data_IF_021615375977
#
_entry.id   IF_021615375977
#
_cell.length_a   1.000
_cell.length_b   1.000
_cell.length_c   1.000
_cell.angle_alpha   90.00
_cell.angle_beta   90.00
_cell.angle_gamma   90.00
#
_symmetry.space_group_name_H-M   'P 1'
#
loop_
_entity.id
_entity.type
_entity.pdbx_description
1 polymer ?
#
# COMPACT_ATOMS: atom_id res chain seq x y z
N UNK A 1 9.11 -9.46 -8.51
CA UNK A 1 9.33 -7.89 -8.55
C UNK A 1 8.32 -7.28 -8.20
N UNK A 2 8.45 -6.53 -6.26
CA UNK A 2 7.91 -6.03 -6.20
C UNK A 2 7.33 -4.38 -6.77
N UNK A 3 6.04 -4.94 -7.68
CA UNK A 3 6.13 -3.66 -8.64
C UNK A 3 5.40 -2.58 -7.90
N UNK A 4 5.42 -1.09 -8.58
CA UNK A 4 4.93 0.01 -7.81
C UNK A 4 3.38 -0.31 -8.82
N UNK A 5 2.30 -0.49 -8.34
CA UNK A 5 1.52 -0.61 -8.22
C UNK A 5 0.63 0.80 -8.89
N UNK A 6 -0.03 1.03 -9.74
CA UNK A 6 -0.95 2.35 -9.33
C UNK A 6 -1.76 2.75 -8.56
N UNK A 7 -2.04 3.68 -7.78
CA UNK A 7 -3.07 3.52 -6.64
C UNK A 7 -4.84 2.73 -6.87
N UNK A 8 -5.29 2.25 -5.91
CA UNK A 8 -6.72 1.90 -6.00
C UNK A 8 -6.86 0.99 -7.43
N UNK A 9 -5.92 0.83 -7.99
CA UNK A 9 -5.89 -0.57 -9.09
C UNK A 9 -6.04 -1.87 -8.85
N UNK A 10 -6.41 -3.00 -9.12
CA UNK A 10 -6.06 -4.13 -8.94
C UNK A 10 -7.34 -4.64 -7.93
N UNK A 11 -6.74 -6.39 -7.58
CA UNK A 11 -7.23 -6.61 -6.28
C UNK A 11 -6.33 -7.11 -5.61
N UNK A 12 -6.85 -6.47 -4.25
CA UNK A 12 -5.47 -6.70 -2.86
C UNK A 12 -6.36 -7.82 -1.89
N UNK A 13 -5.82 -8.86 -2.31
CA UNK A 13 -6.25 -10.10 -1.65
C UNK A 13 -6.45 -10.73 -0.12
N UNK A 14 -5.17 -10.39 0.18
CA UNK A 14 -4.76 -11.02 1.74
C UNK A 14 -4.45 -10.17 2.82
N UNK A 15 -5.26 -8.45 2.33
CA UNK A 15 -4.88 -7.82 3.30
C UNK A 15 -4.04 -7.06 3.65
N UNK A 16 -3.82 -6.01 4.57
CA UNK A 16 -2.12 -5.46 4.80
C UNK A 16 -2.44 -4.33 5.66
N UNK A 17 -1.42 -3.76 6.64
CA UNK A 17 -1.26 -3.05 7.04
C UNK A 17 -0.60 -1.65 6.31
N UNK A 18 -1.20 -0.76 6.07
CA UNK A 18 -1.17 0.32 5.17
C UNK A 18 -0.08 1.48 6.06
N UNK A 19 0.93 1.66 5.12
CA UNK A 19 1.94 2.59 5.46
C UNK A 19 2.22 4.03 4.77
N UNK A 20 2.14 5.26 5.03
CA UNK A 20 1.60 6.36 4.21
C UNK A 20 3.20 6.79 4.32
N UNK A 21 3.97 7.43 3.80
CA UNK A 21 4.92 8.87 3.15
C UNK A 21 5.02 9.00 2.13
N UNK A 22 4.51 10.44 2.31
CA UNK A 22 4.38 11.54 1.18
C UNK A 22 3.23 11.38 -0.01
N UNK A 23 2.37 10.29 0.37
CA UNK A 23 1.32 10.27 -0.17
C UNK A 23 -0.02 11.15 0.68
N UNK A 24 -0.98 11.50 -0.71
CA UNK A 24 -1.76 13.11 -0.45
C UNK A 24 -2.67 12.27 0.62
N UNK A 25 -3.16 10.77 0.77
CA UNK A 25 -3.82 10.59 1.38
C UNK A 25 -3.56 9.52 2.67
N UNK A 26 -4.15 9.67 3.91
CA UNK A 26 -4.02 8.96 5.11
C UNK A 26 -4.23 7.33 4.83
N UNK A 27 -3.59 6.83 5.58
CA UNK A 27 -3.62 5.31 5.83
C UNK A 27 -5.15 4.65 6.09
N UNK A 28 -6.15 5.47 6.92
CA UNK A 28 -7.60 4.95 7.03
C UNK A 28 -8.41 5.59 6.56
N UNK A 29 -8.05 6.18 5.04
CA UNK A 29 -8.87 6.52 4.14
C UNK A 29 -8.51 5.62 2.70
N UNK A 30 -6.99 5.15 2.74
CA UNK A 30 -6.57 4.42 1.87
C UNK A 30 -7.08 2.72 2.43
N UNK A 31 -7.37 2.44 3.33
CA UNK A 31 -7.53 1.19 4.14
C UNK A 31 -9.31 1.17 3.75
N UNK A 32 -9.98 1.91 3.66
CA UNK A 32 -11.57 2.05 4.03
C UNK A 32 -11.39 1.91 2.68
N UNK A 33 -10.80 2.52 1.04
CA UNK A 33 -11.27 2.85 0.46
C UNK A 33 -11.11 1.24 -0.63
N UNK A 34 -9.94 0.64 -0.18
CA UNK A 34 -9.41 -0.37 -0.58
C UNK A 34 -10.49 -1.82 0.03
N UNK A 35 -11.24 -1.27 0.93
CA UNK A 35 -11.71 -2.51 2.11
C UNK A 35 -10.66 -3.15 2.42
N UNK A 36 -9.28 -3.16 2.73
CA UNK A 36 -7.94 -3.58 3.09
C UNK A 36 -8.26 -3.96 4.52
N UNK A 37 -8.13 -5.66 4.63
CA UNK A 37 -8.34 -6.27 6.03
C UNK A 37 -6.73 -5.86 6.73
N UNK A 38 -6.73 -5.38 8.39
CA UNK A 38 -5.47 -5.30 8.42
C UNK A 38 -4.62 -7.25 9.03
N UNK A 39 -3.47 -6.91 8.38
CA UNK A 39 -2.93 -8.11 8.61
C UNK A 39 -1.25 -7.77 8.65
N UNK A 40 -0.92 -8.47 9.49
CA UNK A 40 0.70 -8.12 10.49
C UNK A 40 1.82 -8.66 9.39
N UNK A 41 1.50 -9.41 8.37
CA UNK A 41 2.62 -10.13 7.54
C UNK A 41 2.79 -9.39 6.67
N UNK A 42 1.73 -8.69 6.14
CA UNK A 42 1.70 -8.20 4.62
C UNK A 42 1.40 -6.31 4.60
N UNK A 43 2.16 -5.88 3.87
CA UNK A 43 2.26 -4.20 4.32
C UNK A 43 1.74 -2.97 2.58
N UNK A 44 1.33 -2.34 2.53
CA UNK A 44 0.81 -1.49 1.40
C UNK A 44 1.87 0.13 1.72
N UNK A 45 2.95 -0.20 1.04
CA UNK A 45 3.44 1.40 1.12
C UNK A 45 2.52 2.47 0.46
N UNK A 46 2.17 3.53 0.47
CA UNK A 46 2.15 4.57 -0.38
C UNK A 46 2.69 5.31 -0.12
N UNK A 47 3.12 5.79 -1.11
CA UNK A 47 4.28 6.73 -1.63
C UNK A 47 4.73 7.33 -2.89
N UNK A 48 4.98 8.72 -2.78
CA UNK A 48 5.60 9.34 -3.89
C UNK A 48 6.90 8.99 -4.62
N UNK A 49 7.27 8.29 -5.98
CA UNK A 49 7.89 8.04 -6.47
C UNK A 49 8.54 9.33 -7.60
N UNK A 50 9.56 8.92 -8.10
CA UNK A 50 10.51 10.31 -8.81
C UNK A 50 10.33 11.74 -8.53
N UNK A 51 9.37 12.29 -9.30
CA UNK A 51 9.76 13.65 -9.68
C UNK A 51 7.96 13.99 -8.97
N UNK A 52 6.97 13.26 -8.60
CA UNK A 52 5.58 13.16 -8.45
C UNK A 52 4.68 12.14 -8.41
N UNK A 53 5.35 10.61 -9.09
CA UNK A 53 4.31 9.80 -9.15
C UNK A 53 3.94 9.10 -8.29
N UNK A 54 2.39 9.22 -7.96
CA UNK A 54 1.68 8.41 -6.50
C UNK A 54 1.39 6.80 -7.33
N UNK A 55 2.32 5.96 -6.04
CA UNK A 55 2.58 4.38 -6.24
C UNK A 55 2.16 3.86 -5.23
N UNK A 56 1.71 2.99 -5.04
CA UNK A 56 1.21 1.54 -3.99
C UNK A 56 2.61 0.62 -4.16
N UNK A 57 3.29 0.13 -3.25
CA UNK A 57 4.22 -1.02 -2.87
C UNK A 57 3.61 -2.06 -2.14
N UNK A 58 3.38 -3.64 -2.47
CA UNK A 58 3.40 -4.20 -1.92
C UNK A 58 4.20 -4.72 -1.03
N UNK A 59 4.28 -5.09 -0.06
CA UNK A 59 5.78 -5.98 0.75
C UNK A 59 4.78 -6.95 1.81
N UNK A 60 6.06 -7.92 1.89
CA UNK A 60 5.83 -8.64 2.91
C UNK A 60 7.07 -8.60 3.79
N UNK A 61 6.67 -9.26 5.30
CA UNK A 61 7.41 -9.52 6.62
C UNK A 61 8.62 -10.41 5.83
N UNK A 62 9.30 -10.41 5.76
CA UNK A 62 10.89 -11.39 5.18
C UNK A 62 11.53 -12.17 6.91
N UNK A 63 11.08 -11.70 7.65
CA UNK A 63 11.88 -12.84 8.90
C UNK A 63 10.63 -11.96 10.13
N UNK A 64 10.09 -13.27 10.82
CA UNK A 64 9.23 -13.17 12.21
C UNK A 64 10.49 -13.11 13.28
#
# INVERSE_FOLDING_TARGET
MDAIHPPYQGTWPKGASVVVRGYPDTADRIRKRLRLPENAEHYLLATVWGDKELGFIAARRLWA
#
